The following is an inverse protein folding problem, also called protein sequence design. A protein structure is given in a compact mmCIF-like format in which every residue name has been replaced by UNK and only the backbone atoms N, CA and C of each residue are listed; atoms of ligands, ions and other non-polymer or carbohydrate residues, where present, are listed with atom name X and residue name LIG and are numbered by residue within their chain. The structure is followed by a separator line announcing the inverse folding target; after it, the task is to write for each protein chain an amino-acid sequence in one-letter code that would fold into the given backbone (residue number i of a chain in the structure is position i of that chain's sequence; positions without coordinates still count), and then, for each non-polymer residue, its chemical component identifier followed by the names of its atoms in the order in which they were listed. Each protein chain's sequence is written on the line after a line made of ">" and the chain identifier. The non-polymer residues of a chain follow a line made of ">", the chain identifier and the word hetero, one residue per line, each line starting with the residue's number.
data_IF_505744790982
#
_entry.id   IF_505744790982
#
_cell.length_a   1.000
_cell.length_b   1.000
_cell.length_c   1.000
_cell.angle_alpha   90.00
_cell.angle_beta   90.00
_cell.angle_gamma   90.00
#
_symmetry.space_group_name_H-M   'P 1'
#
loop_
_entity.id
_entity.type
_entity.pdbx_description
1 polymer ?
#
# COMPACT_ATOMS: atom_id res chain seq x y z
N UNK A 1 14.96 -65.41 -19.10
CA UNK A 1 13.24 -65.81 -18.54
C UNK A 1 12.69 -65.13 -17.64
N UNK A 2 13.38 -65.94 -16.35
CA UNK A 2 13.12 -64.90 -14.82
C UNK A 2 13.15 -63.50 -14.37
N UNK A 3 14.96 -63.28 -15.24
CA UNK A 3 15.03 -62.13 -14.72
C UNK A 3 14.40 -60.60 -14.98
N UNK A 4 13.45 -61.16 -16.70
CA UNK A 4 12.60 -60.03 -17.07
C UNK A 4 11.01 -59.87 -16.28
N UNK A 5 10.98 -61.07 -15.69
CA UNK A 5 9.54 -61.00 -15.13
C UNK A 5 9.98 -59.90 -14.12
N UNK A 6 10.72 -60.20 -13.05
CA UNK A 6 11.33 -59.38 -12.14
C UNK A 6 11.21 -57.95 -12.48
N UNK A 7 11.43 -57.50 -13.81
CA UNK A 7 11.56 -55.91 -14.41
C UNK A 7 10.38 -55.71 -14.56
N UNK A 8 9.28 -56.65 -14.95
CA UNK A 8 7.83 -56.24 -15.49
C UNK A 8 7.28 -56.17 -13.92
N UNK A 9 7.35 -56.70 -12.90
CA UNK A 9 6.72 -56.58 -11.35
C UNK A 9 6.98 -55.43 -10.94
N UNK A 10 8.43 -54.70 -11.17
CA UNK A 10 8.99 -53.73 -10.36
C UNK A 10 7.97 -52.39 -11.57
N UNK A 11 8.41 -52.91 -12.59
CA UNK A 11 7.31 -51.80 -13.30
C UNK A 11 6.01 -51.08 -13.22
N UNK A 12 5.00 -52.33 -12.65
CA UNK A 12 3.87 -52.45 -12.66
C UNK A 12 3.62 -51.72 -11.50
N UNK A 13 4.48 -51.83 -10.22
CA UNK A 13 4.54 -51.06 -8.47
C UNK A 13 4.76 -49.81 -8.98
N UNK A 14 5.37 -49.22 -9.97
CA UNK A 14 5.63 -47.66 -9.80
C UNK A 14 4.10 -47.17 -10.19
N UNK A 15 3.42 -47.58 -11.49
CA UNK A 15 2.34 -47.24 -11.91
C UNK A 15 1.56 -46.77 -11.25
N UNK A 16 1.78 -48.06 -10.22
CA UNK A 16 0.17 -47.99 -8.42
C UNK A 16 0.10 -46.27 -7.68
N UNK A 17 1.14 -46.31 -7.73
CA UNK A 17 1.89 -44.57 -7.12
C UNK A 17 1.32 -43.53 -7.32
N UNK A 18 1.02 -42.90 -8.77
CA UNK A 18 0.78 -42.18 -9.36
C UNK A 18 -0.98 -41.70 -9.76
N UNK A 19 -1.46 -41.56 -8.61
CA UNK A 19 -2.71 -41.56 -8.49
C UNK A 19 -3.78 -40.92 -6.98
N UNK A 20 -2.94 -40.62 -6.45
CA UNK A 20 -3.57 -39.99 -5.20
C UNK A 20 -3.85 -37.77 -6.11
N UNK A 21 -4.68 -37.90 -6.98
CA UNK A 21 -5.24 -36.64 -6.85
C UNK A 21 -5.84 -36.14 -5.50
N UNK A 22 -5.61 -35.60 -4.47
CA UNK A 22 -6.41 -34.90 -3.92
C UNK A 22 -7.61 -34.53 -4.08
N UNK A 23 -8.59 -35.43 -3.83
CA UNK A 23 -9.97 -34.88 -3.83
C UNK A 23 -10.55 -34.57 -2.67
N UNK A 24 -9.26 -33.09 -1.93
CA UNK A 24 -9.71 -32.31 -0.66
C UNK A 24 -9.40 -30.95 -0.61
N UNK A 25 -10.99 -30.88 -1.22
CA UNK A 25 -11.70 -29.71 -1.40
C UNK A 25 -12.58 -29.95 -0.92
N UNK A 26 -13.57 -31.07 -0.41
CA UNK A 26 -14.65 -30.88 0.34
C UNK A 26 -14.66 -30.11 1.27
N UNK A 27 -15.45 -28.93 1.87
CA UNK A 27 -15.15 -28.74 2.84
C UNK A 27 -15.45 -29.79 3.80
N UNK A 28 -14.31 -29.65 4.95
CA UNK A 28 -14.97 -30.63 6.23
C UNK A 28 -16.11 -30.41 7.53
N UNK A 29 -16.82 -29.03 7.22
CA UNK A 29 -17.89 -28.74 8.92
C UNK A 29 -18.92 -28.66 7.06
N UNK A 30 -19.99 -29.18 8.00
CA UNK A 30 -21.31 -29.39 7.15
C UNK A 30 -21.87 -27.88 7.03
N UNK A 31 -21.70 -26.76 8.20
CA UNK A 31 -21.34 -25.04 8.19
C UNK A 31 -21.09 -24.83 7.21
N UNK A 32 -19.97 -25.12 6.00
CA UNK A 32 -19.92 -25.07 4.97
C UNK A 32 -20.77 -25.01 3.38
N UNK A 33 -21.60 -25.47 4.06
CA UNK A 33 -23.02 -26.10 2.85
C UNK A 33 -23.97 -25.40 3.08
N UNK A 34 -24.47 -24.60 1.81
CA UNK A 34 -25.35 -23.38 2.03
C UNK A 34 -26.65 -24.26 0.96
N UNK A 35 -27.55 -24.93 2.34
CA UNK A 35 -28.90 -25.20 1.55
C UNK A 35 -29.68 -24.51 1.02
N UNK A 36 -29.69 -24.08 -0.08
CA UNK A 36 -30.82 -23.69 -0.71
C UNK A 36 -32.24 -24.25 -0.77
N UNK A 37 -33.24 -24.04 -0.12
CA UNK A 37 -34.71 -24.39 -0.97
C UNK A 37 -35.60 -24.09 -1.97
N UNK A 38 -36.19 -25.03 -2.49
CA UNK A 38 -36.97 -24.06 -3.86
C UNK A 38 -37.44 -22.83 -3.66
N UNK A 39 -37.18 -21.77 -4.14
CA UNK A 39 -37.28 -20.17 -3.95
C UNK A 39 -36.43 -19.51 -3.34
N UNK A 40 -35.04 -20.54 -2.95
CA UNK A 40 -34.92 -19.07 -2.09
C UNK A 40 -33.82 -18.07 -2.86
N UNK A 41 -33.43 -17.47 -2.74
CA UNK A 41 -32.98 -16.42 -3.49
C UNK A 41 -31.08 -16.26 -2.68
N UNK A 42 -30.20 -17.05 -3.32
CA UNK A 42 -28.94 -16.58 -3.09
C UNK A 42 -28.00 -15.86 -4.15
N UNK A 43 -27.54 -14.77 -2.93
CA UNK A 43 -26.91 -13.93 -2.79
C UNK A 43 -25.54 -13.92 -3.12
N UNK A 44 -24.64 -14.16 -3.44
CA UNK A 44 -23.53 -14.37 -3.98
C UNK A 44 -22.45 -12.81 -3.61
N UNK A 45 -22.22 -12.38 -2.88
CA UNK A 45 -21.58 -11.17 -2.43
C UNK A 45 -19.99 -11.73 -3.86
N UNK A 46 -20.28 -11.58 -5.13
CA UNK A 46 -18.80 -11.59 -5.73
C UNK A 46 -17.99 -10.14 -4.96
N UNK A 47 -16.40 -10.49 -5.04
CA UNK A 47 -15.99 -9.36 -4.94
C UNK A 47 -15.49 -8.80 -6.48
N UNK A 48 -15.96 -7.40 -5.96
CA UNK A 48 -15.72 -6.08 -7.18
C UNK A 48 -14.22 -6.38 -7.94
N UNK A 49 -14.47 -6.77 -8.81
CA UNK A 49 -12.81 -6.97 -10.06
C UNK A 49 -13.19 -5.35 -10.80
N UNK A 50 -12.56 -4.33 -10.58
CA UNK A 50 -12.12 -3.63 -11.17
C UNK A 50 -11.22 -3.30 -12.46
N UNK A 51 -11.65 -3.45 -13.59
CA UNK A 51 -10.50 -3.39 -14.55
C UNK A 51 -10.24 -1.98 -15.33
N UNK A 52 -8.48 -2.22 -14.82
CA UNK A 52 -8.05 -0.37 -14.88
C UNK A 52 -7.71 -0.91 -16.75
N UNK A 53 -7.80 0.12 -17.13
CA UNK A 53 -7.41 0.23 -18.38
C UNK A 53 -6.26 1.02 -18.78
N UNK A 54 -5.31 -0.14 -19.15
CA UNK A 54 -3.74 0.72 -19.61
C UNK A 54 -3.19 1.43 -19.79
N UNK A 55 -2.41 2.12 -19.03
CA UNK A 55 -1.84 3.67 -18.90
C UNK A 55 -1.61 3.99 -20.16
N UNK A 56 -1.87 5.43 -20.67
CA UNK A 56 -1.29 6.24 -22.05
C UNK A 56 -0.77 6.79 -21.62
N UNK A 57 0.90 7.00 -21.90
CA UNK A 57 1.70 7.92 -21.99
C UNK A 57 1.85 8.83 -22.85
N UNK A 58 2.54 10.05 -23.22
CA UNK A 58 2.51 10.87 -23.88
C UNK A 58 4.16 10.58 -24.74
N UNK A 59 5.23 10.16 -23.87
CA UNK A 59 6.35 9.75 -24.41
C UNK A 59 7.16 9.26 -23.76
N UNK A 60 8.24 8.34 -23.47
CA UNK A 60 9.17 7.59 -23.16
C UNK A 60 9.75 8.18 -21.81
N UNK A 61 9.72 9.36 -21.70
CA UNK A 61 10.37 10.41 -20.29
C UNK A 61 9.13 10.25 -19.42
N UNK A 62 7.58 10.26 -19.75
CA UNK A 62 6.49 9.72 -19.03
C UNK A 62 6.60 8.30 -18.05
N UNK A 63 6.88 7.42 -19.16
CA UNK A 63 7.12 5.99 -18.79
C UNK A 63 8.38 6.18 -17.47
N UNK A 64 9.50 7.04 -17.74
CA UNK A 64 10.90 6.57 -17.08
C UNK A 64 9.82 7.32 -15.86
N UNK A 65 9.45 8.24 -15.54
CA UNK A 65 9.05 9.43 -14.66
C UNK A 65 8.03 8.32 -13.52
N UNK A 66 6.81 7.87 -14.80
CA UNK A 66 6.01 6.81 -13.17
C UNK A 66 6.58 5.95 -13.00
N UNK A 67 7.64 4.79 -13.31
CA UNK A 67 8.30 3.75 -13.01
C UNK A 67 9.35 4.40 -11.81
N UNK A 68 10.20 5.48 -12.07
CA UNK A 68 10.44 6.09 -10.76
C UNK A 68 9.89 6.70 -9.71
N UNK A 69 8.48 6.88 -10.01
CA UNK A 69 7.49 7.39 -8.90
C UNK A 69 6.47 6.38 -8.15
N UNK A 70 6.78 4.93 -8.72
CA UNK A 70 6.57 4.19 -8.62
C UNK A 70 7.20 3.32 -7.44
N UNK A 71 8.66 3.32 -7.55
CA UNK A 71 9.74 3.01 -6.98
C UNK A 71 9.44 3.37 -5.64
N UNK A 72 9.47 4.98 -5.83
CA UNK A 72 9.03 5.95 -4.41
C UNK A 72 7.88 5.68 -3.48
N UNK A 73 6.16 5.43 -4.10
CA UNK A 73 5.13 5.05 -3.48
C UNK A 73 5.27 3.42 -3.23
N UNK A 74 6.09 2.26 -3.61
CA UNK A 74 5.94 1.32 -3.21
C UNK A 74 7.15 1.55 -1.35
N UNK A 75 8.21 2.32 -1.75
CA UNK A 75 8.89 2.19 -0.41
C UNK A 75 8.27 3.16 0.77
N UNK A 76 7.32 3.87 0.40
CA UNK A 76 6.52 4.57 1.49
C UNK A 76 5.30 4.13 2.07
N UNK A 77 4.10 3.20 0.88
CA UNK A 77 3.40 2.84 1.65
C UNK A 77 3.22 1.86 2.70
N UNK A 78 4.31 0.41 2.62
CA UNK A 78 4.64 -0.06 3.53
C UNK A 78 3.98 0.52 4.92
N UNK A 79 5.21 1.95 5.25
CA UNK A 79 4.85 2.57 6.20
C UNK A 79 3.87 3.20 6.70
N UNK A 80 2.93 3.87 5.65
CA UNK A 80 1.50 4.34 5.75
C UNK A 80 0.88 3.59 6.09
N UNK A 81 0.80 2.19 5.74
CA UNK A 81 -0.08 1.00 5.91
C UNK A 81 0.21 1.23 7.61
N UNK A 82 1.06 0.66 7.85
CA UNK A 82 1.48 0.57 9.62
C UNK A 82 1.05 1.41 10.74
N UNK A 83 2.09 2.77 10.01
CA UNK A 83 0.98 4.11 10.97
C UNK A 83 -0.13 3.76 10.69
N UNK A 84 -1.12 3.73 9.49
CA UNK A 84 -2.45 4.00 9.65
C UNK A 84 -3.27 3.08 10.84
N UNK A 85 -2.60 1.39 10.77
CA UNK A 85 -2.91 0.49 11.45
C UNK A 85 -2.91 1.11 13.10
N UNK A 86 -1.64 1.48 13.36
CA UNK A 86 -1.29 1.62 14.42
C UNK A 86 -2.22 3.14 15.09
N UNK A 87 -2.32 3.87 14.30
CA UNK A 87 -3.02 5.28 15.07
C UNK A 87 -4.90 4.59 15.07
N UNK A 88 -4.94 3.97 14.24
CA UNK A 88 -6.44 3.19 14.40
C UNK A 88 -6.48 2.58 15.68
N UNK A 89 -5.42 1.50 16.29
CA UNK A 89 -5.38 0.79 17.61
C UNK A 89 -5.42 1.58 18.91
N UNK A 90 -4.40 2.88 18.16
CA UNK A 90 -4.38 3.62 18.89
C UNK A 90 -5.71 4.56 20.08
N UNK A 91 -6.13 4.76 18.47
CA UNK A 91 -7.13 5.81 18.72
C UNK A 91 -8.63 4.59 19.58
N UNK A 92 -8.84 3.70 19.50
CA UNK A 92 -9.06 2.70 20.12
C UNK A 92 -9.30 2.46 20.93
N UNK A 93 -7.92 2.10 21.70
CA UNK A 93 -7.28 1.90 22.89
C UNK A 93 -7.42 3.06 24.14
N UNK A 94 -7.24 4.29 23.41
CA UNK A 94 -7.60 5.54 24.06
C UNK A 94 -9.22 5.52 24.59
N UNK A 95 -9.93 5.68 23.28
CA UNK A 95 -11.21 5.65 23.69
C UNK A 95 -12.14 5.06 24.74
N UNK A 96 -11.51 3.66 25.02
CA UNK A 96 -11.92 3.15 26.24
C UNK A 96 -10.84 2.87 27.38
N UNK A 97 -10.18 4.12 27.56
CA UNK A 97 -9.92 4.54 29.02
C UNK A 97 -10.48 5.16 29.29
N UNK A 98 -10.86 5.57 30.38
CA UNK A 98 -11.69 6.00 31.15
C UNK A 98 -11.01 7.45 31.84
N UNK A 99 -9.63 6.75 32.82
CA UNK A 99 -8.86 7.85 33.44
C UNK A 99 -7.63 8.72 32.43
N UNK A 100 -7.85 9.94 32.75
CA UNK A 100 -6.93 11.16 32.69
C UNK A 100 -5.43 10.26 32.62
N UNK A 101 -4.87 9.69 33.80
CA UNK A 101 -3.80 9.35 33.73
C UNK A 101 -3.12 8.48 33.10
N UNK A 102 -4.14 7.34 33.22
CA UNK A 102 -3.99 6.48 32.48
C UNK A 102 -3.57 6.65 30.72
N UNK A 103 -4.44 7.24 30.37
CA UNK A 103 -4.36 8.05 29.12
C UNK A 103 -3.02 8.22 28.64
N UNK A 104 -2.60 9.03 29.38
CA UNK A 104 -1.39 9.84 29.37
C UNK A 104 0.15 8.91 29.49
N UNK A 105 0.18 8.28 30.35
CA UNK A 105 0.76 6.72 30.35
C UNK A 105 0.77 5.99 29.49
N UNK A 106 -0.30 5.40 28.74
CA UNK A 106 -0.26 4.27 27.39
C UNK A 106 0.25 5.61 26.27
N UNK A 107 -0.38 6.69 26.34
CA UNK A 107 0.34 7.99 24.91
C UNK A 107 1.40 7.85 24.96
N UNK A 108 2.33 7.95 26.68
CA UNK A 108 3.68 8.78 25.75
C UNK A 108 4.45 6.77 25.90
N UNK A 109 4.09 5.93 26.40
CA UNK A 109 4.23 4.35 25.61
C UNK A 109 4.17 4.34 24.30
N UNK A 110 3.10 4.32 23.99
CA UNK A 110 3.01 4.94 22.42
C UNK A 110 3.84 5.18 21.59
N UNK A 111 3.71 6.80 21.97
CA UNK A 111 4.73 7.68 21.25
C UNK A 111 6.55 7.01 21.74
N UNK A 112 6.79 6.74 22.25
CA UNK A 112 8.25 6.44 22.42
C UNK A 112 8.20 4.37 21.98
N UNK A 113 7.12 3.78 21.88
CA UNK A 113 7.58 2.97 20.77
C UNK A 113 7.21 3.11 19.21
N UNK A 114 6.65 4.42 18.76
CA UNK A 114 6.82 4.69 17.63
C UNK A 114 8.03 5.11 16.80
N UNK A 115 8.22 6.17 18.36
CA UNK A 115 9.57 7.07 17.78
C UNK A 115 11.08 5.95 17.48
N UNK A 116 11.38 5.06 18.40
CA UNK A 116 12.07 3.53 18.30
C UNK A 116 12.08 3.04 16.68
N UNK A 117 10.58 2.98 16.51
CA UNK A 117 10.33 2.01 14.79
C UNK A 117 10.73 3.02 14.21
N UNK A 118 10.23 4.00 13.73
CA UNK A 118 10.14 4.75 12.39
C UNK A 118 10.64 5.55 12.55
N UNK A 119 11.72 6.07 13.30
CA UNK A 119 12.78 7.32 13.55
C UNK A 119 13.80 7.06 12.25
N UNK A 120 14.32 5.96 12.73
CA UNK A 120 15.08 5.92 11.34
C UNK A 120 14.72 5.34 9.98
N UNK A 121 13.90 4.51 9.68
CA UNK A 121 13.22 4.85 8.46
C UNK A 121 12.64 5.61 7.78
N UNK A 122 11.92 6.86 8.46
CA UNK A 122 11.77 8.44 8.46
C UNK A 122 12.85 9.29 7.81
N UNK A 123 14.08 8.78 8.73
CA UNK A 123 15.29 9.90 8.42
C UNK A 123 15.87 9.05 6.93
N UNK A 124 15.58 8.36 7.01
CA UNK A 124 16.10 7.36 5.71
C UNK A 124 15.59 7.65 4.29
N UNK A 125 14.00 8.61 4.17
CA UNK A 125 13.18 8.71 3.15
C UNK A 125 13.69 10.28 2.50
N UNK A 126 13.68 9.66 1.16
CA UNK A 126 13.96 11.19 0.67
C UNK A 126 12.88 12.33 0.92
N UNK A 127 12.78 13.27 0.37
CA UNK A 127 11.73 14.21 0.01
C UNK A 127 10.29 13.98 -0.21
N UNK A 128 10.62 13.57 -1.71
CA UNK A 128 8.85 12.87 -2.24
C UNK A 128 8.51 11.79 -1.72
N UNK A 129 9.43 10.45 -0.98
CA UNK A 129 9.00 9.92 -0.23
C UNK A 129 8.26 10.04 1.24
N UNK A 130 8.60 11.24 1.73
CA UNK A 130 8.18 11.82 2.80
C UNK A 130 6.78 12.67 2.72
N UNK A 131 6.48 12.95 1.35
CA UNK A 131 5.52 13.60 0.72
C UNK A 131 4.19 12.86 0.72
N UNK A 132 4.72 11.20 -0.08
CA UNK A 132 3.80 10.49 -0.51
C UNK A 132 3.49 9.61 0.95
N UNK A 133 3.94 9.45 1.81
CA UNK A 133 3.99 8.95 3.33
C UNK A 133 2.54 10.23 3.77
N UNK A 134 3.29 11.45 3.90
CA UNK A 134 1.86 12.16 4.54
C UNK A 134 0.27 12.42 3.62
N UNK A 135 0.64 11.83 2.28
CA UNK A 135 -0.18 11.80 1.82
C UNK A 135 -0.81 10.46 1.44
N UNK A 136 -0.09 9.77 2.14
CA UNK A 136 -0.93 8.19 2.25
C UNK A 136 -1.88 8.08 3.57
N UNK A 137 -1.14 8.77 4.69
CA UNK A 137 -1.44 8.66 5.83
C UNK A 137 -2.99 9.48 5.87
N UNK A 138 -3.39 10.12 5.06
CA UNK A 138 -4.55 11.02 4.87
C UNK A 138 -5.45 10.28 4.27
N UNK A 139 -4.98 9.50 3.06
CA UNK A 139 -5.99 8.59 2.08
C UNK A 139 -6.09 7.34 3.20
N UNK A 140 -5.30 6.59 4.23
CA UNK A 140 -5.90 5.80 4.80
C UNK A 140 -6.80 5.80 6.11
N UNK A 141 -6.29 7.14 6.73
CA UNK A 141 -7.01 7.50 8.03
C UNK A 141 -8.22 8.15 7.79
N UNK A 142 -8.23 8.93 6.42
CA UNK A 142 -9.27 10.10 6.55
C UNK A 142 -9.23 11.72 7.13
N UNK A 143 -7.69 11.41 8.08
CA UNK A 143 -7.21 12.63 8.27
C UNK A 143 -5.95 13.20 7.91
N UNK A 144 -5.97 13.94 7.79
CA UNK A 144 -4.58 14.82 7.85
C UNK A 144 -3.25 14.61 8.97
N UNK A 145 -2.00 14.03 8.25
CA UNK A 145 -1.01 13.85 9.49
C UNK A 145 -0.86 14.56 10.70
N UNK A 146 -1.13 15.92 10.60
CA UNK A 146 -1.47 16.88 11.69
C UNK A 146 -2.46 16.33 12.32
N UNK A 147 -3.88 16.01 11.65
CA UNK A 147 -5.12 16.29 12.88
C UNK A 147 -4.58 14.50 13.50
N UNK A 148 -4.21 13.77 12.80
CA UNK A 148 -3.56 12.41 13.64
C UNK A 148 -2.89 12.71 14.81
N UNK A 149 -2.10 13.50 15.07
CA UNK A 149 -1.05 13.97 15.70
C UNK A 149 -1.36 15.23 16.79
N UNK A 150 -2.51 15.93 16.44
CA UNK A 150 -2.94 17.22 17.05
C UNK A 150 -3.61 16.56 18.59
N UNK A 151 -4.41 15.68 18.52
CA UNK A 151 -4.99 15.26 19.93
C UNK A 151 -3.96 14.56 20.81
N UNK A 152 -2.68 14.19 20.04
CA UNK A 152 -1.77 13.65 21.16
C UNK A 152 -0.60 15.05 21.96
N UNK A 153 -0.01 14.12 22.49
CA UNK A 153 1.16 15.09 23.84
C UNK A 153 2.14 15.67 22.67
N UNK A 154 2.16 16.91 23.24
CA UNK A 154 3.22 17.59 22.71
C UNK A 154 4.83 16.92 22.32
N UNK A 155 4.64 15.88 22.73
CA UNK A 155 6.04 14.80 22.95
C UNK A 155 6.01 14.70 20.48
N UNK A 156 4.76 14.22 20.39
CA UNK A 156 4.55 13.62 19.22
C UNK A 156 4.28 14.92 18.42
N UNK A 157 3.85 16.24 18.40
CA UNK A 157 4.06 17.10 17.55
C UNK A 157 5.72 17.14 17.60
N UNK A 158 6.84 17.45 18.69
CA UNK A 158 8.06 17.89 18.67
C UNK A 158 8.82 16.16 17.89
N UNK A 159 8.16 15.64 17.83
CA UNK A 159 8.92 14.14 17.23
C UNK A 159 8.88 14.20 15.59
N UNK A 160 7.38 14.80 15.35
CA UNK A 160 7.44 14.57 13.77
C UNK A 160 7.62 16.24 13.26
N UNK A 161 7.73 17.38 13.79
CA UNK A 161 8.56 18.35 13.86
C UNK A 161 10.16 18.40 13.37
N UNK A 162 10.58 17.41 14.10
CA UNK A 162 11.74 17.59 14.29
C UNK A 162 12.44 16.42 12.87
N UNK A 163 11.34 14.90 12.98
CA UNK A 163 11.68 13.92 12.35
C UNK A 163 11.25 14.29 10.70
N UNK A 164 10.50 14.93 10.95
CA UNK A 164 10.00 15.20 9.42
C UNK A 164 9.91 16.71 8.62
N UNK A 165 9.87 17.57 9.28
CA UNK A 165 9.75 19.46 9.10
C UNK A 165 11.64 19.35 8.67
N UNK A 166 12.69 19.16 9.46
CA UNK A 166 13.92 19.33 9.50
C UNK A 166 14.66 18.52 8.27
N UNK A 167 14.02 17.39 7.77
CA UNK A 167 14.46 16.46 7.16
C UNK A 167 13.55 17.20 5.58
N UNK A 168 12.81 17.06 5.62
CA UNK A 168 11.76 17.52 4.34
C UNK A 168 11.37 18.93 3.88
N UNK A 169 10.94 20.07 4.87
CA UNK A 169 10.41 21.36 5.19
C UNK A 169 8.64 20.98 4.45
N UNK A 170 8.43 19.23 4.79
CA UNK A 170 7.16 19.24 4.43
C UNK A 170 5.73 19.94 4.97
N UNK A 171 4.47 20.14 4.92
CA UNK A 171 3.23 20.28 5.51
C UNK A 171 2.98 19.09 5.71
N UNK A 172 2.40 19.35 7.11
CA UNK A 172 1.96 17.68 7.68
C UNK A 172 0.36 17.96 7.76
N UNK A 173 0.04 18.93 6.82
CA UNK A 173 -1.24 19.66 6.51
C UNK A 173 -1.84 18.70 5.18
N UNK A 174 -0.45 18.49 4.03
CA UNK A 174 -1.14 18.40 2.80
C UNK A 174 -2.13 17.22 3.15
N UNK A 175 -3.14 17.08 1.89
CA UNK A 175 -4.12 16.29 1.89
C UNK A 175 -4.34 15.56 0.99
N UNK A 176 -5.22 14.62 0.76
CA UNK A 176 -4.96 13.76 -0.83
C UNK A 176 -6.16 13.70 -1.53
N UNK A 177 -5.98 13.92 -2.80
CA UNK A 177 -7.45 14.32 -3.67
C UNK A 177 -7.38 13.94 -4.77
N UNK A 178 -7.19 12.41 -5.69
CA UNK A 178 -7.07 12.18 -6.23
C UNK A 178 -8.39 13.01 -7.75
N UNK A 179 -9.10 13.20 -7.04
CA UNK A 179 -9.88 13.50 -8.21
C UNK A 179 -9.41 15.10 -8.61
N UNK A 180 -8.51 15.78 -8.23
CA UNK A 180 -8.20 17.09 -8.41
C UNK A 180 -6.54 17.26 -8.82
N UNK A 181 -6.16 16.73 -7.62
CA UNK A 181 -4.65 16.72 -7.83
C UNK A 181 -3.63 15.71 -8.31
N UNK A 182 -3.12 15.69 -9.36
CA UNK A 182 -2.74 15.07 -10.71
C UNK A 182 -1.74 13.83 -9.79
N UNK A 183 -0.73 14.53 -9.06
CA UNK A 183 0.48 14.08 -7.93
C UNK A 183 -0.73 12.43 -7.32
N UNK A 184 -2.26 13.11 -6.70
CA UNK A 184 -2.75 12.10 -6.10
C UNK A 184 -3.39 11.23 -6.48
N UNK A 185 -3.98 11.78 -8.22
CA UNK A 185 -4.38 10.24 -9.04
C UNK A 185 -3.47 9.70 -8.95
N UNK A 186 -1.96 9.95 -9.60
CA UNK A 186 -0.26 9.02 -10.08
C UNK A 186 -0.47 8.10 -9.14
N UNK A 187 -0.54 8.19 -7.71
CA UNK A 187 -0.26 7.55 -6.08
C UNK A 187 -1.59 6.60 -6.59
N UNK A 188 -2.82 7.17 -6.65
CA UNK A 188 -3.90 6.17 -6.99
C UNK A 188 -3.94 5.11 -7.66
N UNK A 189 -3.69 5.73 -8.99
CA UNK A 189 -3.21 4.68 -10.26
C UNK A 189 -2.22 3.51 -9.98
N UNK A 190 -1.26 4.45 -9.45
CA UNK A 190 -0.14 3.02 -8.85
C UNK A 190 -0.50 2.09 -7.89
N UNK A 191 -1.23 2.52 -6.77
CA UNK A 191 -1.75 1.60 -5.59
C UNK A 191 -2.55 0.60 -6.47
N UNK A 192 -4.17 1.18 -7.24
CA UNK A 192 -4.73 0.18 -7.61
C UNK A 192 -4.04 -0.80 -8.69
N UNK A 193 -3.38 0.09 -9.28
CA UNK A 193 -2.29 -1.80 -10.28
C UNK A 193 -1.92 -2.24 -9.31
N UNK A 194 -0.90 -1.77 -8.89
CA UNK A 194 -0.08 -2.52 -7.58
C UNK A 194 -1.10 -4.07 -6.40
N UNK A 195 -2.26 -3.47 -6.61
CA UNK A 195 -2.96 -4.35 -5.46
C UNK A 195 -4.06 -5.40 -6.24
N UNK A 196 -4.31 -4.94 -7.72
CA UNK A 196 -4.51 -5.87 -9.05
C UNK A 196 -3.60 -6.70 -9.34
N UNK A 197 -2.55 -6.86 -9.08
CA UNK A 197 -1.46 -7.35 -9.07
C UNK A 197 -0.41 -8.24 -7.73
N UNK A 198 -1.28 -8.21 -6.70
CA UNK A 198 -1.02 -8.72 -5.68
C UNK A 198 0.40 -8.31 -5.57
N UNK A 199 1.16 -7.03 -5.82
CA UNK A 199 2.51 -6.84 -5.66
C UNK A 199 2.46 -6.23 -3.94
N UNK A 200 1.41 -5.44 -3.95
CA UNK A 200 0.89 -4.40 -2.30
C UNK A 200 -0.24 -4.94 -1.82
N UNK A 201 -0.29 -5.74 -0.25
CA UNK A 201 -1.14 -5.60 0.38
C UNK A 201 -2.08 -4.54 0.07
N UNK A 202 -3.34 -4.88 -0.29
CA UNK A 202 -4.79 -3.80 -0.12
C UNK A 202 -4.89 -3.27 0.96
N UNK A 203 -5.30 -2.22 1.01
CA UNK A 203 -5.45 -0.70 2.15
C UNK A 203 -6.92 -0.14 1.21
N UNK A 204 -8.27 -0.44 2.04
CA UNK A 204 -8.66 0.39 1.64
C UNK A 204 -8.62 1.91 1.98
N UNK A 205 -9.04 2.80 0.88
CA UNK A 205 -9.24 4.14 1.88
C UNK A 205 -10.41 4.62 2.87
N UNK A 206 -9.88 5.83 3.27
CA UNK A 206 -10.96 6.28 4.01
C UNK A 206 -11.49 7.30 3.58
N UNK A 207 -11.23 8.16 2.35
CA UNK A 207 -11.84 8.70 2.01
C UNK A 207 -13.09 8.69 0.61
N UNK A 208 -13.90 9.41 0.26
CA UNK A 208 -14.92 9.04 -0.20
C UNK A 208 -14.24 9.32 -1.66
N UNK A 209 -13.86 8.47 -2.73
CA UNK A 209 -13.99 8.75 -3.93
C UNK A 209 -14.10 7.56 -5.09
N UNK A 210 -14.47 7.86 -5.73
CA UNK A 210 -14.95 6.23 -7.55
C UNK A 210 -13.32 6.69 -8.01
N UNK A 211 -12.43 5.73 -7.61
CA UNK A 211 -11.82 6.26 -8.62
C UNK A 211 -11.66 5.27 -10.49
N UNK A 212 -13.05 4.48 -10.54
CA UNK A 212 -13.22 4.32 -11.80
C UNK A 212 -13.99 5.13 -12.37
N UNK A 213 -14.47 6.62 -11.69
CA UNK A 213 -14.68 7.14 -12.31
C UNK A 213 -13.61 8.78 -12.80
N UNK A 214 -12.71 8.55 -12.28
CA UNK A 214 -11.74 9.80 -12.15
C UNK A 214 -10.94 8.99 -13.41
N UNK A 215 -10.43 7.70 -13.39
CA UNK A 215 -9.67 7.05 -14.48
C UNK A 215 -10.14 6.98 -15.72
N UNK A 216 -11.71 6.85 -15.77
CA UNK A 216 -12.56 7.05 -17.12
C UNK A 216 -12.42 8.31 -17.36
N UNK A 217 -12.62 9.34 -17.14
CA UNK A 217 -12.91 10.64 -17.30
C UNK A 217 -11.67 11.16 -17.56
N UNK A 218 -10.64 10.91 -17.19
CA UNK A 218 -8.88 11.12 -17.56
C UNK A 218 -8.33 10.48 -18.67
N UNK A 219 -9.58 9.40 -19.18
CA UNK A 219 -8.97 8.25 -20.08
C UNK A 219 -7.93 7.11 -20.31
N UNK A 220 -7.89 7.35 -18.77
CA UNK A 220 -6.44 7.10 -18.77
C UNK A 220 -4.99 7.40 -19.07
N UNK A 221 -5.32 8.43 -19.06
CA UNK A 221 -3.74 9.34 -19.90
C UNK A 221 -3.13 10.28 -18.43
N UNK A 222 -2.01 9.24 -18.36
CA UNK A 222 -0.83 9.86 -17.59
C UNK A 222 -0.12 11.28 -17.80
N UNK A 223 -0.65 12.30 -16.84
CA UNK A 223 0.04 13.50 -17.01
C UNK A 223 1.28 13.63 -16.07
N UNK A 224 2.25 13.86 -16.55
CA UNK A 224 3.37 14.28 -16.18
C UNK A 224 4.02 15.58 -16.37
N UNK A 225 3.54 16.69 -16.83
CA UNK A 225 4.16 17.33 -17.95
C UNK A 225 4.54 18.61 -16.31
N UNK A 226 3.87 18.90 -15.44
CA UNK A 226 4.37 19.50 -14.37
C UNK A 226 5.33 18.64 -13.43
N UNK A 227 5.80 17.35 -13.79
CA UNK A 227 6.88 16.91 -12.86
C UNK A 227 8.54 17.15 -13.86
N UNK A 228 8.12 17.05 -15.20
CA UNK A 228 9.06 16.81 -16.04
C UNK A 228 10.64 17.71 -16.09
N UNK A 229 10.13 18.78 -15.57
CA UNK A 229 11.23 20.17 -15.00
C UNK A 229 11.89 19.89 -13.83
N UNK A 230 10.72 19.03 -12.77
CA UNK A 230 11.77 18.67 -11.14
C UNK A 230 12.33 17.37 -11.55
N UNK A 231 11.75 16.25 -12.59
CA UNK A 231 12.90 14.99 -12.66
C UNK A 231 14.02 15.20 -13.63
N UNK A 232 13.97 16.22 -14.87
CA UNK A 232 15.16 16.88 -15.19
C UNK A 232 16.54 17.47 -14.33
N UNK A 233 15.54 18.76 -13.46
CA UNK A 233 16.68 18.88 -12.53
C UNK A 233 17.37 17.75 -11.24
N UNK A 234 16.56 16.95 -11.13
CA UNK A 234 16.91 16.01 -10.64
C UNK A 234 18.14 15.15 -10.96
N UNK A 235 17.83 14.67 -12.31
CA UNK A 235 19.21 13.89 -13.06
C UNK A 235 20.59 14.85 -13.49
N UNK A 236 20.20 16.47 -13.74
CA UNK A 236 21.03 17.14 -13.87
C UNK A 236 22.14 17.02 -12.62
N UNK A 237 21.50 17.21 -11.21
CA UNK A 237 21.89 17.48 -9.98
C UNK A 237 22.72 16.00 -10.23
N UNK A 238 22.10 14.46 -9.90
CA UNK A 238 22.85 13.26 -9.73
C UNK A 238 24.16 13.53 -10.64
N UNK A 239 23.81 13.74 -12.16
CA UNK A 239 25.28 13.31 -12.72
C UNK A 239 26.50 14.49 -12.45
N UNK A 240 26.03 15.36 -11.87
CA UNK A 240 26.87 16.43 -11.39
C UNK A 240 27.93 15.79 -9.81
N UNK A 241 27.13 15.24 -9.15
CA UNK A 241 27.46 14.40 -8.02
C UNK A 241 28.17 12.65 -8.71
N UNK A 242 27.85 12.33 -9.50
CA UNK A 242 28.57 11.16 -9.68
C UNK A 242 29.31 11.24 -11.43
N UNK A 243 30.11 11.80 -11.65
CA UNK A 243 30.80 12.22 -12.55
C UNK A 243 31.12 10.99 -13.51
N UNK A 244 31.85 9.99 -12.40
CA UNK A 244 32.40 8.70 -13.02
C UNK A 244 31.76 7.51 -13.80
N UNK A 245 30.52 7.36 -13.40
CA UNK A 245 29.57 6.62 -13.77
C UNK A 245 28.97 6.53 -15.44
N UNK A 246 29.24 7.73 -15.75
CA UNK A 246 28.99 7.69 -17.59
C UNK A 246 30.13 7.92 -18.45
N UNK A 247 31.43 6.87 -17.66
CA UNK A 247 32.22 6.64 -18.89
C UNK A 247 32.40 5.36 -19.54
#
# INVERSE_FOLDING_TARGET
>A
MKKLLYIYITLISIATFSQKRAVDSLPKNIEDYVFVKPGDTLTINLNEFSILPKPKFSSKIDVRYYLWFRKKIFKAYPFAKLASERLDTLNNRLGRIESKSKRKKYTKRIQKYIEGEFTDQIKKMTKTEGRILIKLIHRQTGKTAFNNIKGLRSGWKAFWYNTTANIFKLSLKDEYHPETINEDFLIEDILQRAFQDDVLKRQSSRLTFDFQEIISERKAKIDVEKYKEMFAKMKKRKKKRDPKKNK
#
